data_IF_812072731766
#
_entry.id   IF_812072731766
#
_cell.length_a   1.000
_cell.length_b   1.000
_cell.length_c   1.000
_cell.angle_alpha   90.00
_cell.angle_beta   90.00
_cell.angle_gamma   90.00
#
_symmetry.space_group_name_H-M   'P 1'
#
loop_
_entity.id
_entity.type
_entity.pdbx_description
1 polymer ?
#
# COMPACT_ATOMS: atom_id res chain seq x y z
N UNK A 1 0.84 -6.11 7.05
CA UNK A 1 1.67 -6.29 6.21
C UNK A 1 3.13 -5.63 6.36
N UNK A 2 3.69 -6.13 6.15
CA UNK A 2 5.96 -6.15 5.92
C UNK A 2 5.80 -4.62 5.31
N UNK A 3 6.75 -4.07 5.72
CA UNK A 3 7.61 -2.91 4.82
C UNK A 3 8.20 -3.53 3.39
N UNK A 4 8.96 -4.34 3.15
CA UNK A 4 9.23 -5.25 2.43
C UNK A 4 7.63 -5.56 1.13
N UNK A 5 6.94 -6.19 1.97
CA UNK A 5 5.65 -6.67 1.00
C UNK A 5 5.14 -5.28 0.67
N UNK A 6 5.06 -3.99 1.14
CA UNK A 6 4.78 -2.90 0.56
C UNK A 6 5.36 -2.21 -0.74
N UNK A 7 6.44 -2.68 -0.67
CA UNK A 7 8.03 -2.02 -1.44
C UNK A 7 7.88 -3.13 -2.68
N UNK A 8 7.15 -4.51 -2.68
CA UNK A 8 7.22 -5.42 -3.58
C UNK A 8 5.40 -4.83 -4.39
N UNK A 9 4.77 -4.29 -3.87
CA UNK A 9 3.27 -3.98 -4.21
C UNK A 9 3.92 -2.49 -4.86
N UNK A 10 4.38 -1.63 -4.75
CA UNK A 10 5.24 -0.38 -4.99
C UNK A 10 5.82 -0.79 -6.61
N UNK A 11 6.91 -1.31 -6.30
CA UNK A 11 8.02 -1.84 -7.53
C UNK A 11 7.54 -2.83 -8.54
N UNK A 12 6.01 -3.89 -8.10
CA UNK A 12 5.05 -4.54 -9.51
C UNK A 12 4.39 -3.36 -10.35
N UNK A 13 3.68 -2.36 -9.16
CA UNK A 13 2.70 -1.69 -10.27
C UNK A 13 3.65 -0.38 -10.77
N UNK A 14 4.71 0.20 -10.09
CA UNK A 14 5.56 1.13 -11.25
C UNK A 14 6.14 -0.17 -12.33
N UNK A 15 6.49 -1.33 -12.32
CA UNK A 15 7.16 -2.05 -13.64
C UNK A 15 5.76 -2.25 -14.52
N UNK A 16 4.54 -2.10 -14.11
CA UNK A 16 3.16 -2.97 -14.84
C UNK A 16 2.96 -1.54 -15.52
N UNK A 17 3.41 -0.29 -15.08
CA UNK A 17 2.70 1.08 -15.41
C UNK A 17 4.18 1.61 -16.82
N UNK A 18 5.11 1.90 -16.22
CA UNK A 18 6.18 2.61 -16.44
C UNK A 18 7.79 1.18 -16.67
N UNK A 19 7.37 0.26 -16.78
CA UNK A 19 8.69 -0.75 -17.31
C UNK A 19 9.33 -0.84 -15.96
N UNK A 20 9.52 -0.08 -15.08
CA UNK A 20 10.52 0.59 -14.08
C UNK A 20 9.85 0.15 -13.19
N UNK A 21 11.20 -0.09 -11.58
CA UNK A 21 10.85 -0.27 -10.15
C UNK A 21 10.73 0.90 -9.78
N UNK A 22 9.85 1.17 -8.88
CA UNK A 22 9.42 2.74 -8.76
C UNK A 22 10.75 3.75 -7.65
N UNK A 23 11.57 3.41 -7.26
CA UNK A 23 13.32 4.10 -7.34
C UNK A 23 13.72 4.53 -9.03
N UNK A 24 13.82 3.50 -9.83
CA UNK A 24 14.56 3.87 -11.29
C UNK A 24 13.39 4.58 -11.75
N UNK A 25 12.15 4.83 -12.18
CA UNK A 25 11.10 5.98 -12.41
C UNK A 25 11.41 6.73 -11.69
N UNK A 26 11.15 6.72 -10.44
CA UNK A 26 11.54 8.45 -9.73
C UNK A 26 12.86 8.56 -10.37
N UNK A 27 14.03 8.18 -10.14
CA UNK A 27 15.21 8.63 -10.90
C UNK A 27 14.86 9.34 -12.28
N UNK A 28 13.99 8.38 -13.24
CA UNK A 28 14.32 8.83 -14.65
C UNK A 28 13.17 10.02 -15.01
N UNK A 29 12.46 9.90 -14.15
CA UNK A 29 11.18 11.44 -13.91
C UNK A 29 12.08 12.48 -13.73
N UNK A 30 13.10 12.48 -12.70
CA UNK A 30 13.94 14.01 -12.17
C UNK A 30 14.88 14.02 -13.29
N UNK A 31 15.62 12.93 -13.90
CA UNK A 31 16.31 13.18 -14.84
C UNK A 31 15.61 14.08 -15.95
N UNK A 32 14.60 13.83 -16.32
CA UNK A 32 13.69 14.11 -17.72
C UNK A 32 13.75 16.01 -17.11
N UNK A 33 13.42 16.30 -15.89
CA UNK A 33 12.83 17.37 -15.65
C UNK A 33 14.22 18.14 -15.37
N UNK A 34 15.19 17.85 -15.30
CA UNK A 34 16.99 18.46 -15.24
C UNK A 34 16.96 18.57 -16.61
N UNK A 35 16.99 17.81 -17.56
CA UNK A 35 16.83 17.99 -19.05
C UNK A 35 16.05 18.90 -20.21
N UNK A 36 14.95 18.77 -18.83
CA UNK A 36 13.91 19.76 -19.56
C UNK A 36 12.73 19.44 -20.11
N UNK A 37 12.84 17.50 -20.77
CA UNK A 37 12.01 17.21 -21.53
C UNK A 37 10.83 17.02 -21.19
N UNK A 38 10.62 17.18 -19.81
CA UNK A 38 9.13 17.40 -19.02
C UNK A 38 9.57 18.73 -18.04
N UNK A 39 8.24 19.25 -17.66
CA UNK A 39 7.79 19.94 -16.89
C UNK A 39 7.69 19.06 -15.87
N UNK A 40 8.08 20.46 -14.32
CA UNK A 40 8.29 19.91 -13.02
C UNK A 40 6.45 19.36 -12.44
N UNK A 41 5.42 20.36 -13.27
CA UNK A 41 4.08 19.83 -12.88
C UNK A 41 3.62 18.64 -13.53
N UNK A 42 4.42 18.29 -14.84
CA UNK A 42 3.95 16.96 -15.13
C UNK A 42 4.66 16.31 -14.51
N UNK A 43 5.71 15.78 -13.90
CA UNK A 43 6.51 15.27 -13.04
C UNK A 43 5.99 14.87 -11.74
N UNK A 44 5.39 15.89 -10.96
CA UNK A 44 4.57 15.68 -9.82
C UNK A 44 3.44 14.84 -9.96
N UNK A 45 2.78 15.28 -11.32
CA UNK A 45 1.44 14.72 -11.24
C UNK A 45 1.75 13.16 -11.55
N UNK A 46 2.29 12.76 -12.25
CA UNK A 46 3.05 11.41 -12.62
C UNK A 46 3.57 10.49 -11.81
N UNK A 47 4.31 11.24 -10.92
CA UNK A 47 4.78 10.54 -9.00
C UNK A 47 4.13 10.49 -8.08
N UNK A 48 2.65 11.75 -8.35
CA UNK A 48 1.44 11.32 -7.44
C UNK A 48 0.69 10.35 -7.39
N UNK A 49 0.35 10.54 -8.98
CA UNK A 49 -0.91 9.18 -9.48
C UNK A 49 -0.69 8.08 -9.25
N UNK A 50 1.13 7.69 -9.41
CA UNK A 50 1.95 6.45 -9.16
C UNK A 50 1.79 5.85 -7.55
N UNK A 51 1.87 7.31 -6.58
CA UNK A 51 2.28 7.14 -4.98
C UNK A 51 0.47 6.49 -5.02
N UNK A 52 -0.49 7.40 -5.14
CA UNK A 52 -2.19 7.26 -4.68
C UNK A 52 -2.49 6.11 -5.60
N UNK A 53 -2.15 5.25 -6.50
CA UNK A 53 -2.35 4.23 -7.23
C UNK A 53 -2.34 2.80 -6.64
N UNK A 54 -0.44 3.34 -5.88
CA UNK A 54 0.08 2.15 -5.53
C UNK A 54 -0.15 2.38 -3.77
N UNK A 55 -0.78 3.23 -3.23
CA UNK A 55 -0.92 3.17 -2.19
C UNK A 55 -3.05 2.65 -1.71
N UNK A 56 -3.49 2.53 -3.03
CA UNK A 56 -4.97 1.96 -3.06
C UNK A 56 -4.75 0.39 -3.14
N UNK A 57 -3.73 -0.22 -3.70
CA UNK A 57 -3.57 -1.58 -3.86
C UNK A 57 -2.68 -2.01 -2.67
N UNK A 58 -2.27 -1.31 -1.89
CA UNK A 58 -1.62 -1.92 -0.47
C UNK A 58 -3.04 -1.99 -0.14
N UNK A 59 -4.05 -0.73 0.20
CA UNK A 59 -4.95 -0.61 1.13
C UNK A 59 -6.04 -2.16 0.57
N UNK A 60 -5.82 -1.49 -0.42
CA UNK A 60 -6.60 -2.98 -0.89
C UNK A 60 -6.59 -4.69 -0.14
N UNK A 61 -5.68 -4.41 -0.99
CA UNK A 61 -4.54 -6.08 -0.01
C UNK A 61 -4.43 -6.31 1.27
N UNK A 62 -4.42 -5.30 1.68
CA UNK A 62 -4.39 -5.44 3.31
C UNK A 62 -5.90 -5.94 4.24
N UNK A 63 -7.21 -5.13 2.70
CA UNK A 63 -8.37 -5.09 3.36
C UNK A 63 -8.66 -6.72 2.90
N UNK A 64 -8.63 -6.98 2.15
CA UNK A 64 -8.97 -8.62 2.14
C UNK A 64 -8.14 -9.86 2.63
N UNK A 65 -7.10 -9.32 3.48
CA UNK A 65 -6.27 -10.36 4.43
C UNK A 65 -7.30 -9.99 5.59
N UNK A 66 -7.54 -8.72 5.82
CA UNK A 66 -8.89 -8.26 7.21
C UNK A 66 -10.08 -9.69 6.91
N UNK A 67 -10.83 -9.31 5.98
CA UNK A 67 -11.71 -10.22 5.71
C UNK A 67 -11.79 -11.58 5.43
N UNK A 68 -10.40 -11.92 4.93
CA UNK A 68 -10.08 -13.48 5.09
C UNK A 68 -9.81 -14.30 6.62
N UNK A 69 -9.46 -13.17 6.90
CA UNK A 69 -9.14 -13.88 8.92
C UNK A 69 -10.71 -13.99 9.61
N UNK A 70 -11.28 -12.59 8.72
CA UNK A 70 -12.62 -12.67 9.50
C UNK A 70 -13.12 -13.75 9.34
N UNK A 71 -13.56 -14.58 8.27
CA UNK A 71 -14.66 -15.90 7.37
C UNK A 71 -13.64 -16.76 8.36
N UNK A 72 -12.17 -16.78 8.57
CA UNK A 72 -11.49 -17.81 9.18
C UNK A 72 -12.06 -18.37 10.63
N UNK A 73 -12.45 -16.76 11.20
CA UNK A 73 -12.52 -17.24 12.45
C UNK A 73 -14.38 -17.16 12.82
N UNK A 74 -15.30 -16.75 11.99
CA UNK A 74 -16.83 -17.06 12.17
C UNK A 74 -16.95 -18.34 12.00
N UNK A 75 -15.81 -19.10 11.22
CA UNK A 75 -16.09 -20.91 11.27
C UNK A 75 -15.24 -21.83 12.21
N UNK A 76 -14.99 -21.12 13.15
CA UNK A 76 -14.26 -21.73 14.38
C UNK A 76 -15.28 -21.82 15.20
N UNK A 77 -15.76 -23.12 16.19
CA UNK A 77 -16.83 -23.41 16.47
C UNK A 77 -16.20 -23.41 18.42
N UNK A 78 -15.14 -22.20 18.64
CA UNK A 78 -14.71 -21.82 20.03
C UNK A 78 -14.82 -20.51 20.27
N UNK A 79 -16.37 -20.32 20.27
CA UNK A 79 -17.37 -18.89 20.43
C UNK A 79 -17.28 -18.10 21.95
N UNK A 80 -16.22 -18.92 22.85
CA UNK A 80 -16.51 -18.41 24.00
C UNK A 80 -15.64 -16.98 24.03
N UNK A 81 -14.15 -17.21 24.18
CA UNK A 81 -13.18 -16.02 25.11
C UNK A 81 -12.43 -15.64 24.10
N UNK A 82 -12.46 -16.26 22.76
CA UNK A 82 -11.12 -15.76 21.75
C UNK A 82 -12.03 -14.32 21.43
N UNK A 83 -13.11 -14.24 20.95
CA UNK A 83 -13.61 -12.93 20.48
C UNK A 83 -12.90 -11.56 20.83
N UNK A 84 -12.78 -11.35 21.95
CA UNK A 84 -12.14 -9.94 22.22
C UNK A 84 -10.44 -9.36 21.95
N UNK A 85 -10.11 -10.41 22.93
CA UNK A 85 -8.52 -9.62 22.89
C UNK A 85 -8.25 -10.04 20.91
N UNK A 86 -8.52 -10.69 20.01
CA UNK A 86 -8.39 -11.01 18.32
C UNK A 86 -9.34 -9.81 17.66
N UNK A 87 -9.94 -9.39 18.58
CA UNK A 87 -10.51 -8.48 17.71
C UNK A 87 -10.19 -7.00 17.85
N UNK A 88 -9.58 -6.32 19.38
CA UNK A 88 -8.61 -5.32 19.79
C UNK A 88 -7.52 -5.95 18.92
N UNK A 89 -6.68 -6.38 18.75
CA UNK A 89 -5.63 -6.46 17.74
C UNK A 89 -5.94 -6.52 16.26
N UNK A 90 -7.38 -7.03 15.99
CA UNK A 90 -7.46 -6.55 14.55
C UNK A 90 -7.72 -5.04 14.36
N UNK A 91 -8.64 -4.27 15.05
CA UNK A 91 -8.84 -2.80 15.50
C UNK A 91 -7.69 -2.06 15.24
N UNK A 92 -6.55 -2.55 15.88
CA UNK A 92 -5.36 -1.86 15.86
C UNK A 92 -4.26 -2.26 14.20
N UNK A 93 -4.89 -3.20 13.71
CA UNK A 93 -4.28 -3.30 11.97
C UNK A 93 -5.36 -3.19 11.51
N UNK A 94 -6.59 -2.12 11.20
CA UNK A 94 -7.46 -1.90 10.54
C UNK A 94 -7.29 -0.48 10.24
N UNK A 95 -7.13 0.10 11.77
CA UNK A 95 -6.59 1.20 12.01
C UNK A 95 -5.02 1.72 11.66
N UNK A 96 -4.94 2.38 10.29
CA UNK A 96 -3.63 3.16 9.97
C UNK A 96 -3.00 3.17 10.79
N UNK A 97 -1.61 2.96 10.76
CA UNK A 97 -0.19 2.77 12.08
C UNK A 97 -0.20 4.73 11.38
N UNK A 98 -0.05 5.30 10.43
CA UNK A 98 0.00 6.43 10.58
C UNK A 98 -1.01 7.59 10.95
N UNK A 99 -2.48 7.04 11.30
CA UNK A 99 -3.38 8.01 11.76
C UNK A 99 -3.27 8.53 13.46
N UNK A 100 -1.60 8.47 13.79
CA UNK A 100 -1.03 8.42 15.22
C UNK A 100 -0.42 9.59 14.91
N UNK A 101 0.43 10.27 13.60
CA UNK A 101 0.92 11.50 13.07
C UNK A 101 0.02 12.35 13.48
N UNK A 102 0.43 12.85 14.60
CA UNK A 102 -0.19 13.90 15.09
C UNK A 102 1.29 15.47 15.62
#
# INVERSE_FOLDING_TARGET
MSHQEKQEIFDRFSKENYKEKFEEFLMYTLFEVENGEISKRKAIGEITDLVFAACDLVQTEQQKRIAERFKTLAYSDQVGDIFVGDFEKMEDSITNPENKIQ
#
